data_IF_323283183211
#
_entry.id   IF_323283183211
#
_cell.length_a   1.000
_cell.length_b   1.000
_cell.length_c   1.000
_cell.angle_alpha   90.00
_cell.angle_beta   90.00
_cell.angle_gamma   90.00
#
_symmetry.space_group_name_H-M   'P 1'
#
loop_
_entity.id
_entity.type
_entity.pdbx_description
1 polymer ?
#
# COMPACT_ATOMS: atom_id res chain seq x y z
N UNK A 1 -5.82 6.54 8.28
CA UNK A 1 -4.62 6.18 7.96
C UNK A 1 -3.40 7.48 7.56
N UNK A 2 -2.30 7.23 7.80
CA UNK A 2 -1.54 8.17 7.28
C UNK A 2 -0.51 8.68 8.30
N UNK A 3 -0.95 8.96 9.82
CA UNK A 3 -0.26 9.59 11.09
C UNK A 3 0.64 8.80 11.41
N UNK A 4 0.92 8.02 11.51
CA UNK A 4 1.23 6.85 11.88
C UNK A 4 2.62 5.82 11.37
N UNK A 5 3.47 5.28 12.83
CA UNK A 5 4.17 3.80 11.95
C UNK A 5 3.98 2.97 13.03
N UNK A 6 3.64 1.71 12.58
CA UNK A 6 3.18 0.83 12.39
C UNK A 6 3.81 -0.97 12.51
N UNK A 7 3.84 -1.66 13.60
CA UNK A 7 4.33 -3.19 12.97
C UNK A 7 3.21 -3.71 12.04
N UNK A 8 3.65 -4.31 11.08
CA UNK A 8 3.23 -4.86 10.18
C UNK A 8 3.48 -6.48 10.80
N UNK A 9 2.42 -6.96 11.35
CA UNK A 9 1.86 -8.59 12.25
C UNK A 9 2.66 -8.45 13.45
N UNK A 10 1.62 -7.47 14.42
CA UNK A 10 0.95 -7.13 16.19
C UNK A 10 1.21 -8.59 16.58
N UNK A 11 0.35 -9.27 16.09
CA UNK A 11 -0.07 -10.50 16.93
C UNK A 11 0.79 -11.86 15.70
N UNK A 12 0.95 -12.01 14.67
CA UNK A 12 1.63 -13.11 13.89
C UNK A 12 1.78 -12.29 13.22
N UNK A 13 3.83 -12.77 12.52
CA UNK A 13 4.48 -11.99 11.60
C UNK A 13 3.57 -12.13 10.20
N UNK A 14 3.85 -10.72 9.77
CA UNK A 14 3.90 -11.31 8.14
C UNK A 14 4.40 -12.29 7.62
N UNK A 15 4.42 -12.69 6.38
CA UNK A 15 4.94 -13.63 5.96
C UNK A 15 5.16 -13.28 4.28
N UNK A 16 6.15 -13.06 3.81
CA UNK A 16 6.36 -12.68 2.68
C UNK A 16 8.23 -12.53 2.40
N UNK A 17 8.64 -12.78 0.84
CA UNK A 17 9.82 -13.10 0.72
C UNK A 17 10.57 -11.30 0.50
N UNK A 18 10.11 -10.56 0.57
CA UNK A 18 10.07 -9.00 0.29
C UNK A 18 11.42 -9.10 2.03
N UNK A 19 12.75 -8.05 1.28
CA UNK A 19 13.80 -8.08 2.40
C UNK A 19 13.22 -6.84 2.72
N UNK A 20 12.20 -6.48 2.60
CA UNK A 20 11.70 -4.63 2.74
C UNK A 20 11.18 -5.14 4.81
N UNK A 21 12.83 -3.90 5.46
CA UNK A 21 12.57 -4.54 7.25
C UNK A 21 11.94 -2.78 7.57
N UNK A 22 10.73 -2.28 6.62
CA UNK A 22 10.12 -0.70 7.24
C UNK A 22 10.84 0.53 7.70
N UNK A 23 11.11 0.81 8.53
CA UNK A 23 11.23 2.25 9.45
C UNK A 23 12.91 2.43 10.06
N UNK A 24 13.06 0.22 10.50
CA UNK A 24 14.09 0.52 10.83
C UNK A 24 15.49 0.68 9.67
N UNK A 25 15.27 0.20 8.09
CA UNK A 25 15.82 1.06 7.28
C UNK A 25 16.57 2.74 7.32
N UNK A 26 15.69 3.83 7.98
CA UNK A 26 16.02 4.86 7.86
C UNK A 26 16.84 5.25 9.46
N UNK A 27 16.07 4.50 10.34
CA UNK A 27 16.30 4.94 11.59
C UNK A 27 16.92 4.28 12.64
N UNK A 28 18.15 3.05 12.00
CA UNK A 28 18.68 1.95 12.18
C UNK A 28 18.34 1.56 14.05
N UNK A 29 17.06 1.61 14.45
CA UNK A 29 16.57 1.51 15.91
C UNK A 29 15.95 0.21 15.93
N UNK A 30 16.47 -1.06 15.96
CA UNK A 30 15.97 -2.20 16.21
C UNK A 30 14.06 -2.55 16.90
N UNK A 31 13.97 -1.42 17.51
CA UNK A 31 12.75 -1.18 17.79
C UNK A 31 11.61 -0.75 16.90
N UNK A 32 12.62 -0.35 15.39
CA UNK A 32 11.47 -0.16 14.29
C UNK A 32 11.36 -1.17 13.06
N UNK A 33 12.04 -2.33 13.40
CA UNK A 33 11.64 -3.34 12.21
C UNK A 33 10.57 -3.71 12.20
N UNK A 34 10.39 -3.59 10.74
CA UNK A 34 8.62 -4.07 10.52
C UNK A 34 7.47 -3.43 10.70
N UNK A 35 7.97 -1.96 11.40
CA UNK A 35 6.92 -1.03 11.58
C UNK A 35 7.18 -0.10 10.10
N UNK A 36 5.78 -0.02 9.53
CA UNK A 36 5.74 0.59 7.99
C UNK A 36 4.81 1.89 8.33
N UNK A 37 4.72 3.30 7.41
CA UNK A 37 3.83 3.93 7.97
C UNK A 37 2.52 3.52 7.20
N UNK A 38 1.27 4.00 8.40
CA UNK A 38 0.37 3.55 7.75
C UNK A 38 -0.11 4.11 6.74
N UNK A 39 -1.18 3.16 5.53
CA UNK A 39 -1.08 3.64 4.25
C UNK A 39 -2.70 5.01 4.75
N UNK A 40 -3.20 5.71 3.86
CA UNK A 40 -4.01 5.54 3.26
C UNK A 40 -5.13 4.60 3.07
N UNK A 41 -6.40 4.58 3.20
CA UNK A 41 -7.30 4.02 2.60
C UNK A 41 -8.63 4.45 1.77
N UNK A 42 -7.74 5.81 1.28
CA UNK A 42 -8.90 6.34 0.33
C UNK A 42 -8.55 5.86 -0.95
N UNK A 43 -9.10 5.72 -1.95
CA UNK A 43 -8.85 4.89 -2.88
C UNK A 43 -8.50 3.66 -3.04
N UNK A 44 -8.39 2.72 -1.77
CA UNK A 44 -7.82 1.44 -2.06
C UNK A 44 -8.50 0.38 -3.09
N UNK A 45 -10.02 0.79 -3.40
CA UNK A 45 -10.01 0.21 -4.38
C UNK A 45 -9.51 0.10 -5.77
N UNK A 46 -8.77 1.18 -6.05
CA UNK A 46 -7.87 1.65 -7.51
C UNK A 46 -6.61 1.40 -7.39
N UNK A 47 -6.09 0.88 -6.07
CA UNK A 47 -4.52 0.96 -5.79
C UNK A 47 -4.51 -0.77 -5.61
N UNK A 48 -4.59 -1.52 -5.97
CA UNK A 48 -4.43 -2.64 -6.24
C UNK A 48 -2.97 -3.06 -7.16
N UNK A 49 -2.17 -4.54 -6.69
CA UNK A 49 -1.95 -4.97 -5.17
C UNK A 49 -2.05 -4.15 -3.82
N UNK A 50 -2.15 -5.17 -3.16
CA UNK A 50 -2.12 -4.80 -1.69
C UNK A 50 -0.74 -4.94 -0.76
N UNK A 51 -0.70 -4.03 0.00
CA UNK A 51 0.70 -3.83 0.88
C UNK A 51 2.22 -3.66 0.44
N UNK A 52 3.34 -3.43 0.71
CA UNK A 52 4.21 -2.77 0.64
C UNK A 52 5.41 -3.77 -0.84
N UNK A 53 4.51 -5.08 -0.43
CA UNK A 53 5.91 -6.11 -1.43
C UNK A 53 4.32 -6.70 -2.82
N UNK A 54 3.15 -5.50 -2.68
CA UNK A 54 2.01 -6.39 -3.63
C UNK A 54 1.18 -7.97 -3.51
N UNK A 55 1.73 -8.38 -2.55
CA UNK A 55 1.34 -9.75 -2.38
C UNK A 55 -0.31 -10.16 -2.46
N UNK A 56 -0.91 -9.27 -1.57
CA UNK A 56 -2.57 -9.36 -1.51
C UNK A 56 -3.07 -8.57 -3.07
N UNK A 57 -3.36 -9.56 -3.54
CA UNK A 57 -4.09 -8.95 -4.72
C UNK A 57 -5.40 -8.59 -5.45
N UNK A 58 -6.27 -9.09 -4.02
CA UNK A 58 -7.66 -8.59 -3.47
C UNK A 58 -8.26 -7.73 -2.54
N UNK A 59 -8.83 -6.96 -2.28
CA UNK A 59 -9.44 -6.61 -1.13
C UNK A 59 -9.56 -7.28 -0.04
N UNK A 60 -10.29 -8.55 -0.61
CA UNK A 60 -10.62 -9.46 0.72
C UNK A 60 -9.96 -10.27 1.46
N UNK A 61 -8.29 -10.84 0.70
CA UNK A 61 -7.17 -11.39 1.30
C UNK A 61 -6.77 -10.16 1.86
N UNK A 62 -6.61 -9.09 1.48
CA UNK A 62 -5.59 -8.13 2.33
C UNK A 62 -6.63 -7.70 3.73
N UNK A 63 -8.30 -7.96 3.63
CA UNK A 63 -8.84 -7.69 4.74
C UNK A 63 -8.65 -8.69 5.88
N UNK A 64 -8.73 -9.86 5.18
CA UNK A 64 -8.38 -11.24 6.02
C UNK A 64 -6.82 -11.50 6.89
N UNK A 65 -6.20 -10.89 5.73
CA UNK A 65 -4.31 -11.29 6.97
C UNK A 65 -4.64 -9.77 8.00
N UNK A 66 -4.98 -8.89 7.36
CA UNK A 66 -5.33 -7.79 8.21
C UNK A 66 -5.83 -8.06 9.44
N UNK A 67 -7.02 -8.30 9.24
CA UNK A 67 -7.65 -9.40 10.43
C UNK A 67 -7.14 -9.66 11.63
N UNK A 68 -6.24 -10.84 11.13
CA UNK A 68 -5.31 -12.37 11.59
C UNK A 68 -4.24 -12.02 12.13
N UNK A 69 -3.36 -11.02 11.49
CA UNK A 69 -1.95 -10.69 11.42
C UNK A 69 -1.92 -9.56 12.45
N UNK A 70 -3.29 -8.46 12.52
CA UNK A 70 -3.11 -7.76 13.59
C UNK A 70 -3.82 -7.42 14.53
N UNK A 71 -5.14 -8.19 14.64
CA UNK A 71 -6.22 -8.24 15.79
C UNK A 71 -6.11 -9.82 15.86
N UNK A 72 -5.40 -10.41 15.67
CA UNK A 72 -6.21 -11.95 15.81
C UNK A 72 -7.27 -12.72 16.00
N UNK A 73 -7.72 -12.16 14.65
CA UNK A 73 -9.28 -11.91 13.84
C UNK A 73 -9.73 -12.40 12.70
N UNK A 74 -10.49 -14.07 12.94
CA UNK A 74 -10.83 -14.27 11.41
C UNK A 74 -12.16 -13.79 11.58
N UNK A 75 -12.50 -13.14 10.19
CA UNK A 75 -13.40 -12.99 9.77
C UNK A 75 -14.31 -13.95 8.85
N UNK A 76 -15.79 -13.84 9.03
CA UNK A 76 -16.37 -14.47 8.33
C UNK A 76 -16.35 -13.83 6.81
N UNK A 77 -16.53 -15.16 5.70
CA UNK A 77 -17.06 -13.97 4.30
C UNK A 77 -18.03 -13.16 4.59
N UNK A 78 -19.23 -13.05 4.99
CA UNK A 78 -20.04 -11.80 5.51
C UNK A 78 -19.55 -10.74 5.91
N UNK A 79 -18.79 -10.96 7.09
CA UNK A 79 -18.31 -9.89 8.07
C UNK A 79 -16.49 -9.40 6.96
N UNK A 80 -16.16 -9.82 6.05
CA UNK A 80 -14.79 -9.55 5.06
C UNK A 80 -15.38 -8.77 3.65
N UNK A 81 -16.52 -9.25 3.66
CA UNK A 81 -17.99 -8.56 2.69
C UNK A 81 -17.88 -7.05 2.75
N UNK A 82 -18.60 -7.36 4.03
CA UNK A 82 -18.87 -5.72 4.41
C UNK A 82 -18.22 -5.25 4.75
N UNK A 83 -16.68 -5.00 5.70
CA UNK A 83 -15.73 -4.32 5.03
C UNK A 83 -15.20 -4.02 3.70
N UNK A 84 -15.17 -4.66 2.93
CA UNK A 84 -14.75 -4.62 1.71
C UNK A 84 -16.01 -3.66 1.12
N UNK A 85 -16.81 -3.80 1.29
CA UNK A 85 -18.13 -2.94 0.93
C UNK A 85 -17.84 -1.51 1.35
N UNK A 86 -17.55 -1.05 2.53
CA UNK A 86 -17.16 -0.04 3.19
C UNK A 86 -15.93 0.40 2.27
N UNK A 87 -14.76 -0.26 1.97
CA UNK A 87 -13.56 0.13 1.71
C UNK A 87 -13.78 0.98 0.29
N UNK A 88 -14.65 0.39 -0.45
CA UNK A 88 -15.03 0.64 -1.69
C UNK A 88 -15.77 1.82 -1.75
N UNK A 89 -16.67 2.26 -0.63
CA UNK A 89 -17.11 3.78 -0.63
C UNK A 89 -16.08 5.12 -0.33
N UNK A 90 -14.84 4.11 0.23
CA UNK A 90 -14.07 5.48 0.09
C UNK A 90 -13.29 5.90 -1.34
N UNK A 91 -13.73 5.55 -2.12
CA UNK A 91 -13.53 5.68 -3.56
C UNK A 91 -14.16 7.23 -3.92
N UNK A 92 -13.22 8.27 -3.90
CA UNK A 92 -13.54 9.56 -4.88
C UNK A 92 -13.71 10.12 -5.91
N UNK A 93 -13.79 10.93 -6.84
CA UNK A 93 -14.19 11.96 -7.29
C UNK A 93 -12.17 11.75 -8.38
N UNK A 94 -11.99 11.55 -9.28
CA UNK A 94 -10.16 11.39 -9.84
C UNK A 94 -10.27 12.62 -10.13
N UNK A 95 -9.15 12.86 -10.30
CA UNK A 95 -9.07 14.66 -10.95
C UNK A 95 -9.26 14.72 -12.62
N UNK A 96 -10.37 15.57 -13.11
CA UNK A 96 -10.61 15.82 -14.35
C UNK A 96 -10.08 16.84 -14.75
N UNK A 97 -8.95 16.57 -15.80
CA UNK A 97 -8.24 18.05 -16.22
C UNK A 97 -7.68 17.46 -17.68
N UNK A 98 -7.18 18.38 -18.66
CA UNK A 98 -7.11 18.13 -19.52
C UNK A 98 -5.77 17.75 -19.60
N UNK A 99 -5.24 16.61 -20.37
CA UNK A 99 -3.94 16.00 -20.81
C UNK A 99 -2.79 16.89 -21.20
N UNK A 100 -2.01 17.02 -20.37
CA UNK A 100 -0.67 18.45 -20.80
C UNK A 100 -0.52 17.89 -22.47
N UNK A 101 0.31 19.28 -22.68
CA UNK A 101 0.67 18.88 -24.15
C UNK A 101 2.23 19.77 -23.60
N UNK A 102 3.14 18.86 -24.04
CA UNK A 102 4.57 18.53 -23.71
C UNK A 102 5.33 19.33 -24.60
N UNK A 103 6.27 20.49 -24.59
CA UNK A 103 6.51 20.88 -25.82
C UNK A 103 7.68 20.15 -25.98
N UNK A 104 7.81 20.32 -27.30
CA UNK A 104 9.09 19.47 -27.92
C UNK A 104 10.84 19.87 -27.74
N UNK A 105 11.24 18.59 -27.78
CA UNK A 105 13.09 19.00 -27.30
C UNK A 105 13.56 20.22 -28.53
N UNK A 106 14.56 20.48 -28.22
CA UNK A 106 15.27 21.42 -29.28
C UNK A 106 16.84 20.52 -28.70
N UNK A 107 17.84 20.68 -30.36
CA UNK A 107 18.76 20.80 -30.48
C UNK A 107 19.95 20.96 -28.61
N UNK A 108 19.65 22.02 -27.91
CA UNK A 108 20.30 22.00 -26.78
C UNK A 108 19.47 21.14 -25.84
N UNK A 109 18.65 20.41 -25.57
CA UNK A 109 17.81 19.82 -24.92
C UNK A 109 18.89 18.20 -24.87
N UNK A 110 19.51 17.88 -23.43
CA UNK A 110 20.26 16.60 -22.92
C UNK A 110 19.34 15.55 -23.81
N UNK A 111 20.05 14.76 -24.86
CA UNK A 111 19.47 13.68 -25.36
C UNK A 111 19.08 12.34 -24.25
N UNK A 112 17.84 11.91 -24.79
CA UNK A 112 17.74 10.34 -23.62
C UNK A 112 18.94 9.51 -23.88
N UNK A 113 19.28 8.71 -22.60
CA UNK A 113 19.74 7.75 -22.52
C UNK A 113 19.33 6.43 -21.52
N UNK A 114 18.25 5.93 -22.85
CA UNK A 114 17.58 5.09 -22.39
C UNK A 114 17.73 3.31 -21.84
N UNK A 115 18.98 3.38 -22.35
CA UNK A 115 19.74 2.20 -21.25
C UNK A 115 20.99 2.62 -20.99
N UNK A 116 21.82 1.63 -19.92
CA UNK A 116 23.03 1.51 -19.57
C UNK A 116 23.47 0.45 -20.05
#
# INVERSE_FOLDING_TARGET
>A
GGNTFQKMGVVEPYQSDNRAEGRIAVTKEEADRFNFKVPTLRNVELTYPYFHDGEAGTLSKAVDIMGRIQLGKKFTPAENAKIVAFLKTLTGDQPDFKLPILPPSTDKTEPPHPFN
#
